data_IF_475380114154
#
_entry.id   IF_475380114154
#
_cell.length_a   1.000
_cell.length_b   1.000
_cell.length_c   1.000
_cell.angle_alpha   90.00
_cell.angle_beta   90.00
_cell.angle_gamma   90.00
#
_symmetry.space_group_name_H-M   'P 1'
#
loop_
_entity.id
_entity.type
_entity.pdbx_description
1 polymer ?
#
# COMPACT_ATOMS: atom_id res chain seq x y z
N UNK A 1 12.80 6.39 -18.26
CA UNK A 1 13.55 6.80 -19.27
C UNK A 1 13.61 6.12 -20.76
N UNK A 2 14.08 4.62 -20.57
CA UNK A 2 13.97 3.51 -21.61
C UNK A 2 12.77 2.89 -22.01
N UNK A 3 11.92 2.93 -20.96
CA UNK A 3 10.71 1.79 -21.51
C UNK A 3 9.91 2.95 -22.56
N UNK A 4 9.83 4.13 -21.88
CA UNK A 4 9.17 5.43 -22.83
C UNK A 4 9.52 5.83 -24.22
N UNK A 5 11.32 5.67 -24.16
CA UNK A 5 12.37 5.59 -25.60
C UNK A 5 11.53 4.48 -26.52
N UNK A 6 11.90 2.92 -25.81
CA UNK A 6 11.59 2.05 -26.43
C UNK A 6 10.32 2.54 -27.57
N UNK A 7 8.96 2.66 -26.68
CA UNK A 7 7.84 2.60 -26.85
C UNK A 7 7.45 3.73 -28.25
N UNK A 8 8.28 5.19 -28.15
CA UNK A 8 8.65 6.63 -28.47
C UNK A 8 9.08 5.51 -29.90
N UNK A 9 10.36 4.88 -29.85
CA UNK A 9 11.22 4.31 -31.22
C UNK A 9 10.06 3.48 -32.18
N UNK A 10 9.40 2.55 -31.14
CA UNK A 10 8.36 1.57 -31.97
C UNK A 10 6.92 2.74 -32.53
N UNK A 11 6.64 3.86 -32.72
CA UNK A 11 5.43 4.64 -32.86
C UNK A 11 4.74 4.40 -31.66
N UNK A 12 4.65 3.73 -30.74
CA UNK A 12 3.57 2.89 -29.85
C UNK A 12 3.30 4.34 -28.29
N UNK A 13 3.04 5.33 -29.15
CA UNK A 13 2.23 6.58 -28.15
C UNK A 13 1.31 6.39 -27.01
N UNK A 14 0.53 5.58 -27.41
CA UNK A 14 -0.55 4.77 -26.30
C UNK A 14 0.55 4.30 -24.64
N UNK A 15 1.43 3.31 -25.11
CA UNK A 15 2.19 2.51 -24.42
C UNK A 15 3.10 3.12 -23.28
N UNK A 16 3.64 4.24 -24.69
CA UNK A 16 4.54 5.11 -23.82
C UNK A 16 3.77 6.16 -22.53
N UNK A 17 2.66 6.52 -23.19
CA UNK A 17 1.74 7.24 -22.50
C UNK A 17 1.10 6.75 -20.99
N UNK A 18 1.10 5.15 -21.16
CA UNK A 18 0.56 3.91 -20.20
C UNK A 18 1.86 4.03 -18.96
N UNK A 19 3.29 3.91 -19.43
CA UNK A 19 4.26 4.04 -18.92
C UNK A 19 4.95 4.98 -18.29
N UNK A 20 4.88 6.45 -18.27
CA UNK A 20 5.11 7.55 -17.43
C UNK A 20 3.40 7.73 -16.63
N UNK A 21 2.31 7.40 -17.27
CA UNK A 21 1.56 7.49 -15.89
C UNK A 21 1.51 6.45 -14.49
N UNK A 22 1.61 5.35 -15.06
CA UNK A 22 2.34 4.40 -14.10
C UNK A 22 3.59 4.61 -13.09
N UNK A 23 4.76 5.23 -13.69
CA UNK A 23 5.79 5.74 -12.76
C UNK A 23 5.08 7.34 -11.97
N UNK A 24 3.89 8.10 -12.86
CA UNK A 24 3.77 9.09 -11.75
C UNK A 24 3.08 8.47 -10.77
N UNK A 25 2.27 7.61 -11.05
CA UNK A 25 1.43 6.57 -10.05
C UNK A 25 2.37 6.39 -8.78
N UNK A 26 3.43 5.73 -8.98
CA UNK A 26 4.45 5.71 -8.00
C UNK A 26 5.54 6.79 -7.72
N UNK A 27 5.87 7.40 -8.11
CA UNK A 27 6.34 8.84 -7.55
C UNK A 27 5.21 10.27 -6.41
N UNK A 28 3.86 9.81 -6.81
CA UNK A 28 2.99 10.48 -6.26
C UNK A 28 2.46 9.59 -5.05
N UNK A 29 2.19 8.09 -5.08
CA UNK A 29 1.57 7.39 -3.87
C UNK A 29 2.30 6.87 -3.36
N UNK A 30 3.70 6.29 -3.42
CA UNK A 30 4.52 6.23 -2.62
C UNK A 30 5.55 6.90 -2.04
N UNK A 31 6.57 7.67 -2.91
CA UNK A 31 7.56 8.37 -2.96
C UNK A 31 7.24 9.75 -2.37
N UNK A 32 6.50 10.75 -2.85
CA UNK A 32 5.96 11.50 -1.87
C UNK A 32 5.24 11.98 -1.34
N UNK A 33 3.99 11.04 -0.98
CA UNK A 33 3.41 10.32 0.13
C UNK A 33 4.29 10.13 1.41
N UNK A 34 4.89 9.32 1.39
CA UNK A 34 6.01 8.32 2.49
C UNK A 34 6.97 9.91 2.66
N UNK A 35 7.49 10.45 1.98
CA UNK A 35 8.43 11.53 2.33
C UNK A 35 8.16 12.91 2.60
N UNK A 36 6.76 13.14 2.89
CA UNK A 36 6.36 14.60 3.24
C UNK A 36 6.84 15.35 4.16
N UNK A 37 6.92 14.06 5.18
CA UNK A 37 7.63 14.87 7.04
C UNK A 37 9.17 15.12 6.64
N UNK A 38 9.97 14.64 5.34
CA UNK A 38 11.46 14.80 5.21
C UNK A 38 11.51 16.62 4.17
N UNK A 39 10.28 16.51 3.66
CA UNK A 39 10.18 17.60 2.90
C UNK A 39 9.52 18.83 3.73
N UNK A 40 9.37 18.62 4.99
CA UNK A 40 8.47 19.87 5.88
C UNK A 40 9.42 20.88 6.40
N UNK A 41 10.41 20.42 6.89
CA UNK A 41 11.84 21.35 7.45
C UNK A 41 12.82 21.85 6.34
N UNK A 42 12.97 21.28 5.15
CA UNK A 42 13.67 21.58 4.09
C UNK A 42 14.91 21.39 4.22
N UNK A 43 15.24 20.34 5.19
CA UNK A 43 16.90 19.80 6.02
C UNK A 43 17.30 18.20 5.00
N UNK A 44 16.20 18.16 4.76
CA UNK A 44 16.87 16.77 3.91
C UNK A 44 16.65 17.12 2.07
N UNK A 45 18.09 17.47 2.06
CA UNK A 45 18.15 17.95 0.95
C UNK A 45 18.43 16.71 -0.31
N UNK A 46 18.90 15.32 0.19
CA UNK A 46 18.79 14.09 -0.76
C UNK A 46 17.69 14.08 -0.97
N UNK A 47 16.32 13.92 -0.07
CA UNK A 47 14.93 14.23 -0.78
C UNK A 47 14.68 14.74 -1.34
N UNK A 48 14.73 16.38 -1.38
CA UNK A 48 14.63 17.47 -2.21
C UNK A 48 15.29 17.05 -3.95
N UNK A 49 16.43 17.06 -3.69
CA UNK A 49 17.56 16.49 -4.82
C UNK A 49 17.05 15.64 -5.89
N UNK A 50 16.53 14.26 -5.40
CA UNK A 50 16.28 13.38 -6.01
C UNK A 50 14.73 13.57 -6.28
N UNK A 51 13.58 14.52 -6.07
CA UNK A 51 12.65 14.67 -6.23
C UNK A 51 12.52 15.47 -7.37
N UNK A 52 13.55 16.95 -7.35
CA UNK A 52 14.22 17.58 -8.56
C UNK A 52 14.43 16.81 -9.45
N UNK A 53 15.37 16.17 -9.19
CA UNK A 53 15.88 15.08 -10.70
C UNK A 53 14.41 14.62 -11.17
N UNK A 54 14.14 13.71 -10.41
CA UNK A 54 13.31 12.69 -11.31
C UNK A 54 11.76 13.81 -12.02
N UNK A 55 11.44 14.87 -11.21
CA UNK A 55 10.49 15.74 -11.88
C UNK A 55 10.88 16.51 -13.01
N UNK A 56 12.24 17.01 -13.26
CA UNK A 56 12.87 17.41 -13.88
C UNK A 56 13.31 16.58 -15.38
N UNK A 57 13.57 15.21 -15.17
CA UNK A 57 13.67 14.10 -15.84
C UNK A 57 12.02 13.60 -17.01
N UNK A 58 11.06 13.60 -15.57
CA UNK A 58 10.27 13.15 -16.24
C UNK A 58 9.56 14.15 -17.08
N UNK A 59 9.43 15.57 -17.15
CA UNK A 59 8.76 16.67 -17.73
C UNK A 59 9.42 16.47 -18.86
N UNK A 60 11.38 16.42 -18.88
CA UNK A 60 11.44 15.87 -20.62
C UNK A 60 11.11 14.45 -21.29
N UNK A 61 10.59 13.39 -20.86
CA UNK A 61 10.20 12.57 -21.53
C UNK A 61 8.58 12.53 -21.64
N UNK A 62 7.91 12.99 -20.66
CA UNK A 62 6.40 13.40 -21.06
C UNK A 62 6.53 14.46 -22.13
N UNK A 63 7.31 15.45 -22.21
CA UNK A 63 7.32 16.90 -23.43
C UNK A 63 6.57 15.91 -24.78
N UNK A 64 6.61 15.29 -25.39
CA UNK A 64 6.28 15.28 -26.66
C UNK A 64 4.63 14.46 -26.54
N UNK A 65 3.73 14.31 -25.22
CA UNK A 65 2.62 14.11 -24.61
C UNK A 65 1.66 14.85 -24.47
N UNK A 66 2.25 15.56 -23.44
CA UNK A 66 2.24 16.95 -22.35
C UNK A 66 2.31 18.27 -22.87
N UNK A 67 2.78 18.93 -23.69
CA UNK A 67 3.91 20.12 -23.98
C UNK A 67 3.44 21.44 -22.90
N UNK A 68 2.51 21.65 -22.69
CA UNK A 68 1.67 23.02 -21.83
C UNK A 68 2.09 22.09 -20.79
N UNK A 69 1.70 21.35 -20.21
CA UNK A 69 1.85 21.11 -18.81
C UNK A 69 3.70 21.11 -18.21
N UNK A 70 4.23 20.39 -19.06
CA UNK A 70 5.49 19.57 -18.98
C UNK A 70 6.12 20.65 -19.00
N UNK A 71 6.31 22.28 -20.04
CA UNK A 71 6.20 23.51 -20.14
C UNK A 71 6.44 24.05 -18.68
N UNK A 72 4.93 24.24 -17.81
CA UNK A 72 4.75 25.08 -16.92
C UNK A 72 5.86 24.60 -15.98
N UNK A 73 5.73 23.18 -15.80
CA UNK A 73 6.60 22.68 -14.39
C UNK A 73 7.71 22.61 -14.57
N UNK A 74 8.64 22.00 -15.45
CA UNK A 74 9.65 22.06 -16.30
C UNK A 74 10.33 23.94 -15.78
N UNK A 75 10.06 24.65 -16.62
CA UNK A 75 10.02 26.05 -16.59
C UNK A 75 10.06 26.69 -14.74
N UNK A 76 8.99 26.21 -14.45
CA UNK A 76 9.05 26.75 -13.08
C UNK A 76 10.12 25.89 -11.73
N UNK A 77 10.38 24.71 -12.33
CA UNK A 77 11.45 23.81 -11.55
C UNK A 77 12.86 24.52 -11.43
N UNK A 78 13.29 24.96 -12.99
CA UNK A 78 14.65 24.71 -13.42
C UNK A 78 14.77 26.55 -13.84
N UNK A 79 14.27 27.40 -14.14
CA UNK A 79 14.60 28.58 -14.71
C UNK A 79 14.57 28.91 -16.38
N UNK A 80 14.86 27.59 -16.84
CA UNK A 80 15.00 27.27 -18.30
C UNK A 80 14.39 27.86 -19.06
N UNK A 81 14.56 28.20 -20.54
CA UNK A 81 13.86 28.38 -21.69
C UNK A 81 12.76 27.52 -21.89
N UNK A 82 13.20 26.74 -22.17
CA UNK A 82 11.91 25.40 -22.62
C UNK A 82 11.98 23.88 -22.27
N UNK A 83 11.12 23.28 -21.55
CA UNK A 83 11.68 21.42 -22.04
C UNK A 83 11.91 21.44 -23.36
N UNK A 84 11.46 21.64 -24.28
CA UNK A 84 11.21 21.34 -26.10
C UNK A 84 12.20 21.59 -26.50
N UNK A 85 13.33 22.41 -25.42
CA UNK A 85 14.41 22.59 -26.49
C UNK A 85 15.66 21.75 -26.01
N UNK A 86 15.79 21.09 -24.80
CA UNK A 86 16.35 20.09 -24.47
C UNK A 86 16.64 18.84 -25.13
N UNK A 87 17.20 18.23 -24.61
CA UNK A 87 17.98 16.72 -25.24
C UNK A 87 17.11 15.67 -24.60
N UNK A 88 17.11 14.40 -25.26
CA UNK A 88 16.34 13.61 -24.76
C UNK A 88 17.45 13.24 -23.61
N UNK A 89 16.69 12.80 -22.30
CA UNK A 89 17.33 12.22 -21.10
C UNK A 89 17.77 10.92 -21.16
N UNK A 90 19.64 11.06 -20.96
CA UNK A 90 20.18 9.66 -20.99
C UNK A 90 20.50 8.95 -19.81
N UNK A 91 19.33 7.66 -19.93
CA UNK A 91 19.96 6.58 -18.77
C UNK A 91 20.45 6.60 -18.16
N UNK A 92 21.77 6.65 -18.92
CA UNK A 92 23.24 6.39 -18.47
C UNK A 92 23.87 7.48 -17.15
N UNK A 93 23.80 8.34 -17.19
CA UNK A 93 23.14 9.74 -16.12
C UNK A 93 22.88 9.27 -14.84
N UNK A 94 21.88 7.64 -14.90
CA UNK A 94 21.42 7.75 -13.30
C UNK A 94 22.47 6.36 -12.66
N UNK A 95 22.13 6.78 -11.48
CA UNK A 95 22.43 4.99 -10.35
C UNK A 95 21.68 3.74 -11.85
N UNK A 96 22.35 2.87 -11.55
CA UNK A 96 21.27 1.52 -12.09
C UNK A 96 21.75 0.74 -10.52
N UNK A 97 20.75 0.25 -10.12
CA UNK A 97 21.16 -0.78 -9.30
C UNK A 97 19.58 -1.74 -8.90
N UNK A 98 19.62 -2.41 -9.82
CA UNK A 98 18.87 -3.85 -10.13
C UNK A 98 18.39 -4.64 -9.28
N UNK A 99 19.54 -4.93 -7.96
CA UNK A 99 18.69 -5.23 -7.00
C UNK A 99 17.90 -4.05 -6.29
N UNK A 100 18.06 -3.02 -5.75
CA UNK A 100 17.33 -2.09 -5.04
C UNK A 100 16.08 -1.93 -5.87
N UNK A 101 16.22 -2.14 -7.57
CA UNK A 101 14.68 -2.44 -8.19
C UNK A 101 14.05 -3.10 -7.69
N UNK A 102 14.47 -4.24 -7.93
CA UNK A 102 13.76 -5.81 -7.30
C UNK A 102 13.52 -5.56 -6.29
N UNK A 103 14.41 -5.25 -5.23
CA UNK A 103 14.16 -5.47 -4.10
C UNK A 103 12.61 -4.35 -3.24
N UNK A 104 12.38 -2.65 -4.28
CA UNK A 104 11.51 -2.02 -3.87
C UNK A 104 10.05 -2.45 -4.72
N UNK A 105 10.06 -3.56 -5.80
CA UNK A 105 9.34 -4.06 -6.34
C UNK A 105 8.10 -5.03 -5.60
N UNK A 106 9.77 -6.10 -4.98
CA UNK A 106 8.88 -7.10 -3.91
C UNK A 106 8.09 -5.84 -2.97
N UNK A 107 8.59 -5.06 -2.19
CA UNK A 107 7.87 -4.29 -0.73
C UNK A 107 6.86 -3.55 -1.56
N UNK A 108 6.58 -2.96 -2.90
CA UNK A 108 5.45 -3.04 -3.06
C UNK A 108 4.32 -3.63 -3.29
N UNK A 109 4.37 -5.15 -3.77
CA UNK A 109 4.19 -6.23 -4.51
C UNK A 109 3.40 -6.00 -2.80
N UNK A 110 4.18 -6.97 -1.69
CA UNK A 110 3.68 -7.23 -0.45
C UNK A 110 3.30 -5.76 0.30
N UNK A 111 3.37 -4.87 0.24
CA UNK A 111 2.18 -3.58 0.91
C UNK A 111 1.04 -3.67 0.21
N UNK A 112 0.77 -3.67 -1.25
CA UNK A 112 -0.07 -3.81 -2.10
C UNK A 112 -1.15 -5.18 -1.83
N UNK A 113 -0.33 -6.84 -1.59
CA UNK A 113 -0.75 -7.59 -1.06
C UNK A 113 -1.78 -7.33 0.34
N UNK A 114 -0.72 -6.81 1.11
CA UNK A 114 -1.36 -6.55 2.63
C UNK A 114 -2.41 -6.03 2.76
N UNK A 115 -2.30 -4.66 2.02
CA UNK A 115 -3.51 -3.95 1.67
C UNK A 115 -5.06 -4.37 1.06
N UNK A 116 -4.78 -5.25 0.09
CA UNK A 116 -5.76 -6.03 -0.31
C UNK A 116 -6.43 -6.84 0.58
N UNK A 117 -5.26 -7.73 1.67
CA UNK A 117 -6.21 -8.60 2.71
C UNK A 117 -6.96 -7.90 3.83
N UNK A 118 -6.18 -6.96 3.87
CA UNK A 118 -7.16 -5.67 5.07
C UNK A 118 -8.50 -5.39 4.64
N UNK A 119 -8.04 -5.20 2.99
CA UNK A 119 -9.30 -5.01 2.69
C UNK A 119 -10.82 -6.25 2.63
N UNK A 120 -9.94 -7.28 1.93
CA UNK A 120 -11.12 -8.70 2.13
C UNK A 120 -11.61 -8.72 3.77
N UNK A 121 -10.89 -8.45 4.33
CA UNK A 121 -11.14 -8.58 6.09
C UNK A 121 -11.89 -7.66 6.50
N UNK A 122 -12.00 -6.17 5.78
CA UNK A 122 -12.91 -5.44 6.47
C UNK A 122 -11.97 -4.22 7.38
N UNK A 123 -10.84 -5.24 7.47
CA UNK A 123 -9.23 -4.19 8.05
C UNK A 123 -9.30 -2.83 7.95
N UNK A 124 -10.07 -1.76 8.39
CA UNK A 124 -9.46 -0.34 7.84
C UNK A 124 -8.15 -0.29 8.54
N UNK A 125 -7.21 0.22 7.48
CA UNK A 125 -5.69 1.21 7.71
C UNK A 125 -5.64 1.51 9.11
N UNK A 126 -6.37 2.22 9.38
CA UNK A 126 -6.08 3.13 11.16
C UNK A 126 -6.40 1.75 12.13
N UNK A 127 -6.81 0.61 12.17
CA UNK A 127 -6.46 -0.43 13.09
C UNK A 127 -4.65 -1.12 13.08
N UNK A 128 -4.04 -1.08 14.00
CA UNK A 128 -3.40 -1.66 13.94
C UNK A 128 -3.09 -2.77 14.07
N UNK A 129 -2.50 -3.78 13.33
CA UNK A 129 -2.77 -5.33 13.60
C UNK A 129 -1.43 -6.19 13.86
N UNK A 130 -0.98 -7.21 14.39
CA UNK A 130 -0.21 -7.44 15.59
C UNK A 130 1.32 -7.76 14.45
N UNK A 131 0.90 -8.23 13.46
CA UNK A 131 2.07 -9.22 12.27
C UNK A 131 1.82 -8.84 11.03
N UNK A 132 2.56 -9.06 10.28
CA UNK A 132 2.61 -9.56 8.38
C UNK A 132 3.95 -10.42 8.14
N UNK A 133 3.38 -11.63 8.42
CA UNK A 133 4.70 -12.26 7.94
C UNK A 133 4.83 -13.16 5.95
N UNK A 134 5.79 -12.37 5.97
CA UNK A 134 6.38 -12.33 4.10
C UNK A 134 7.38 -13.99 4.00
N UNK A 135 6.62 -14.53 2.97
CA UNK A 135 7.75 -15.36 2.73
C UNK A 135 8.22 -15.49 1.07
N UNK A 136 9.49 -15.51 1.10
CA UNK A 136 10.00 -14.98 -0.18
C UNK A 136 11.69 -15.44 -0.94
N UNK A 137 11.87 -15.61 -1.83
CA UNK A 137 13.20 -16.02 -2.13
C UNK A 137 14.40 -15.22 -1.57
N UNK A 138 14.18 -14.20 -1.67
CA UNK A 138 15.01 -12.70 -1.36
C UNK A 138 14.59 -11.88 -0.08
N UNK A 139 14.95 -12.68 1.27
CA UNK A 139 14.57 -11.91 2.34
C UNK A 139 15.52 -11.07 2.79
N UNK A 140 16.25 -11.07 2.15
CA UNK A 140 17.51 -10.04 2.30
C UNK A 140 17.51 -8.83 1.78
N UNK A 141 16.70 -8.71 1.05
CA UNK A 141 15.95 -7.59 -0.56
C UNK A 141 15.07 -7.13 0.42
N UNK A 142 14.23 -7.50 1.12
CA UNK A 142 12.86 -6.70 1.58
C UNK A 142 13.49 -6.39 3.45
N UNK A 143 14.43 -6.89 4.09
CA UNK A 143 14.68 -6.94 5.21
C UNK A 143 15.10 -5.21 6.27
N UNK A 144 15.83 -4.94 5.04
CA UNK A 144 16.04 -3.33 5.26
C UNK A 144 14.70 -2.43 4.92
N UNK A 145 13.50 -2.85 4.57
CA UNK A 145 12.57 -2.37 4.63
C UNK A 145 11.29 -2.62 5.15
N UNK A 146 11.36 -3.35 6.39
CA UNK A 146 10.73 -3.86 7.13
C UNK A 146 9.87 -2.34 7.79
N UNK A 147 10.60 -1.51 8.34
CA UNK A 147 9.98 -0.67 9.28
C UNK A 147 8.91 0.12 7.90
N UNK A 148 9.43 0.75 6.88
CA UNK A 148 8.57 0.91 5.47
C UNK A 148 7.54 0.12 5.42
N UNK A 149 7.48 -1.35 5.51
CA UNK A 149 6.01 -2.06 5.23
C UNK A 149 5.46 -2.11 6.64
N UNK A 150 6.15 -1.81 7.30
CA UNK A 150 5.27 -1.78 8.92
C UNK A 150 4.57 -0.67 9.28
N UNK A 151 4.62 0.69 8.74
CA UNK A 151 4.06 1.89 8.81
C UNK A 151 2.98 1.59 7.86
N UNK A 152 3.15 1.02 6.13
CA UNK A 152 2.08 1.51 5.37
C UNK A 152 1.23 0.03 5.56
N UNK A 153 1.65 -0.58 5.91
CA UNK A 153 0.15 -1.68 6.40
C UNK A 153 0.01 -1.77 7.50
N UNK A 154 0.37 -0.55 8.45
CA UNK A 154 0.07 -0.61 9.94
C UNK A 154 0.08 -1.77 10.70
N UNK A 155 1.29 -2.73 10.84
CA UNK A 155 1.21 -3.85 11.37
C UNK A 155 2.49 -3.17 12.67
N UNK A 156 2.60 -4.25 13.60
CA UNK A 156 3.75 -4.03 14.81
C UNK A 156 5.18 -4.60 14.34
N UNK A 157 4.59 -6.03 14.21
CA UNK A 157 5.68 -6.24 13.08
C UNK A 157 5.88 -7.22 11.37
N UNK A 158 6.67 -6.93 11.34
CA UNK A 158 7.04 -7.93 9.75
C UNK A 158 8.05 -8.86 10.54
N UNK A 159 7.52 -9.99 9.57
CA UNK A 159 8.40 -11.06 9.70
C UNK A 159 8.58 -11.19 8.49
N UNK A 160 9.65 -12.13 7.86
CA UNK A 160 9.99 -12.69 7.17
C UNK A 160 10.81 -13.98 7.05
N UNK A 161 9.90 -15.13 5.64
CA UNK A 161 10.76 -16.55 6.26
C UNK A 161 11.29 -16.71 4.73
N UNK A 162 12.32 -17.42 4.16
CA UNK A 162 12.30 -17.99 2.97
C UNK A 162 11.57 -18.87 2.63
N UNK A 163 11.75 -18.79 1.26
CA UNK A 163 10.57 -19.56 0.36
C UNK A 163 10.89 -20.87 0.34
N UNK A 164 10.38 -22.17 1.25
CA UNK A 164 11.07 -23.10 0.99
C UNK A 164 9.65 -24.36 0.48
N UNK A 165 9.69 -25.57 0.59
CA UNK A 165 8.58 -26.25 0.49
C UNK A 165 7.84 -26.67 1.54
N UNK A 166 8.69 -26.84 2.59
CA UNK A 166 7.99 -27.01 3.80
C UNK A 166 6.92 -25.77 4.79
N UNK A 167 7.58 -24.76 4.43
CA UNK A 167 7.40 -23.78 5.01
C UNK A 167 5.78 -23.04 5.01
N UNK A 168 5.10 -23.42 3.65
CA UNK A 168 3.69 -23.45 3.48
C UNK A 168 3.15 -24.63 4.79
N UNK A 169 3.39 -25.92 4.46
CA UNK A 169 2.87 -27.05 5.24
C UNK A 169 2.95 -26.87 7.02
N UNK A 170 4.36 -25.62 7.26
CA UNK A 170 4.40 -25.52 8.89
C UNK A 170 3.83 -24.43 9.16
N UNK A 171 3.24 -23.76 8.25
CA UNK A 171 2.20 -22.24 8.72
C UNK A 171 1.06 -22.50 8.08
N UNK A 172 0.64 -24.12 8.15
CA UNK A 172 -0.64 -24.66 8.18
C UNK A 172 -1.89 -24.10 6.93
N UNK A 173 -0.86 -23.52 5.65
CA UNK A 173 -1.45 -23.07 4.57
C UNK A 173 -1.79 -23.78 3.41
N UNK A 174 -3.18 -24.39 3.40
CA UNK A 174 -3.43 -25.62 1.85
C UNK A 174 -2.75 -24.62 0.68
N UNK A 175 -2.59 -25.56 -0.48
CA UNK A 175 -2.74 -25.25 -1.72
C UNK A 175 -3.97 -25.85 -1.91
N UNK A 176 -4.50 -24.92 -2.99
CA UNK A 176 -5.97 -25.08 -3.74
C UNK A 176 -5.34 -24.25 -5.31
N UNK A 177 -5.65 -25.44 -5.93
CA UNK A 177 -5.64 -24.76 -7.41
C UNK A 177 -7.14 -24.51 -7.94
N UNK A 178 -7.63 -23.64 -8.35
CA UNK A 178 -8.48 -23.37 -9.23
C UNK A 178 -8.31 -22.52 -10.78
N UNK A 179 -8.66 -23.86 -11.41
CA UNK A 179 -8.58 -23.77 -13.00
C UNK A 179 -9.51 -23.07 -13.46
N UNK A 180 -9.31 -21.70 -14.41
CA UNK A 180 -9.95 -20.81 -15.06
C UNK A 180 -10.56 -21.58 -16.73
N UNK A 181 -11.73 -22.18 -16.09
CA UNK A 181 -12.38 -22.27 -16.93
C UNK A 181 -12.50 -21.55 -18.70
N UNK A 182 -12.83 -20.17 -18.58
CA UNK A 182 -13.00 -19.66 -19.65
C UNK A 182 -11.16 -19.47 -20.14
N UNK A 183 -10.56 -19.73 -19.82
CA UNK A 183 -9.24 -19.57 -20.36
C UNK A 183 -8.81 -20.44 -20.52
N UNK A 184 -8.89 -22.02 -20.04
CA UNK A 184 -8.19 -22.86 -20.23
C UNK A 184 -9.44 -23.59 -21.75
N UNK A 185 -10.47 -23.11 -22.19
CA UNK A 185 -11.87 -23.70 -22.85
C UNK A 185 -11.13 -23.69 -24.55
N UNK A 186 -10.66 -22.66 -24.88
CA UNK A 186 -10.06 -22.49 -26.40
C UNK A 186 -8.76 -23.44 -26.60
N UNK A 187 -7.97 -23.66 -25.48
CA UNK A 187 -7.06 -24.74 -25.51
C UNK A 187 -7.26 -25.97 -25.19
N UNK A 188 -7.74 -26.22 -24.24
CA UNK A 188 -8.39 -27.95 -23.59
C UNK A 188 -9.70 -28.37 -24.05
N UNK A 189 -10.27 -27.58 -24.32
CA UNK A 189 -11.69 -27.95 -24.65
C UNK A 189 -12.31 -28.72 -23.78
N UNK A 190 -12.89 -30.43 -24.39
CA UNK A 190 -13.35 -31.17 -23.28
C UNK A 190 -12.05 -31.66 -22.30
N UNK A 191 -11.13 -31.75 -22.30
CA UNK A 191 -10.30 -31.88 -20.98
C UNK A 191 -10.71 -31.12 -19.76
N UNK A 192 -11.47 -29.45 -19.82
CA UNK A 192 -10.98 -28.97 -18.93
C UNK A 192 -11.70 -29.37 -17.20
N UNK A 193 -12.75 -29.92 -18.01
CA UNK A 193 -13.65 -31.22 -16.81
C UNK A 193 -13.27 -31.93 -15.83
N UNK A 194 -12.04 -32.44 -17.00
CA UNK A 194 -10.37 -33.28 -16.13
C UNK A 194 -9.68 -32.45 -15.67
N UNK A 195 -9.25 -31.26 -15.52
CA UNK A 195 -8.27 -30.34 -14.69
C UNK A 195 -9.12 -29.81 -13.53
N UNK A 196 -10.65 -29.40 -13.86
CA UNK A 196 -11.21 -29.09 -12.51
C UNK A 196 -11.19 -30.05 -11.51
N UNK A 197 -11.47 -31.05 -11.77
CA UNK A 197 -11.99 -32.25 -11.05
C UNK A 197 -10.22 -32.67 -10.46
N UNK A 198 -9.45 -32.78 -11.35
CA UNK A 198 -8.36 -33.62 -10.45
C UNK A 198 -7.67 -31.91 -9.42
N UNK A 199 -7.66 -30.93 -9.92
CA UNK A 199 -7.14 -29.79 -9.11
C UNK A 199 -8.16 -29.66 -8.19
N UNK A 200 -9.43 -30.31 -7.88
CA UNK A 200 -10.38 -30.17 -6.76
C UNK A 200 -9.89 -31.70 -5.54
N UNK A 201 -9.32 -32.61 -6.27
CA UNK A 201 -9.24 -33.95 -5.62
C UNK A 201 -7.78 -33.75 -5.35
N UNK A 202 -7.08 -32.22 -5.31
CA UNK A 202 -5.68 -32.51 -4.95
C UNK A 202 -4.92 -33.17 -6.27
N UNK A 203 -4.89 -33.61 -7.10
CA UNK A 203 -4.47 -34.33 -8.19
C UNK A 203 -3.55 -33.08 -8.80
N UNK A 204 -2.59 -32.35 -8.77
CA UNK A 204 -1.72 -31.58 -9.30
C UNK A 204 -0.45 -31.39 -8.38
N UNK A 205 0.81 -31.00 -9.07
CA UNK A 205 2.19 -30.14 -8.59
C UNK A 205 2.34 -29.35 -9.58
N UNK A 206 3.22 -28.92 -8.50
CA UNK A 206 4.23 -27.20 -9.17
C UNK A 206 5.96 -27.88 -9.06
N UNK A 207 6.20 -27.71 -10.32
CA UNK A 207 7.76 -28.04 -10.55
C UNK A 207 8.21 -27.24 -11.49
N UNK A 208 9.24 -26.31 -11.11
CA UNK A 208 10.27 -25.19 -12.29
C UNK A 208 9.20 -24.26 -12.40
N UNK A 209 8.28 -23.69 -12.26
CA UNK A 209 7.22 -22.74 -12.53
C UNK A 209 6.24 -23.50 -13.55
N UNK A 210 5.99 -24.70 -13.46
CA UNK A 210 4.98 -25.39 -13.70
C UNK A 210 3.66 -26.12 -13.55
N UNK A 211 3.02 -25.47 -13.53
CA UNK A 211 1.46 -26.12 -12.97
C UNK A 211 0.77 -27.47 -13.39
N UNK A 212 1.19 -28.80 -12.91
CA UNK A 212 0.95 -29.92 -13.62
C UNK A 212 -0.91 -30.69 -12.97
N UNK A 213 -1.75 -30.66 -14.12
CA UNK A 213 -3.03 -31.23 -13.12
C UNK A 213 -3.46 -32.36 -13.88
N UNK A 214 -3.50 -33.77 -13.42
CA UNK A 214 -3.52 -34.88 -13.96
C UNK A 214 -2.93 -35.70 -15.22
N UNK A 215 -1.31 -34.94 -15.30
CA UNK A 215 -0.74 -35.00 -16.29
C UNK A 215 -0.71 -33.79 -17.52
N UNK A 216 -1.15 -32.45 -17.37
CA UNK A 216 -1.06 -31.93 -18.37
C UNK A 216 -0.40 -30.61 -17.90
N UNK A 217 0.02 -29.63 -18.33
CA UNK A 217 0.77 -28.34 -17.95
C UNK A 217 -0.53 -27.57 -18.08
N UNK A 218 -0.87 -26.65 -16.99
CA UNK A 218 -1.35 -25.69 -17.79
C UNK A 218 -0.11 -23.97 -17.45
N UNK A 219 -0.90 -23.28 -18.24
CA UNK A 219 -0.15 -22.03 -18.97
C UNK A 219 -0.36 -20.65 -18.21
N UNK A 220 0.30 -20.01 -18.26
CA UNK A 220 0.31 -18.92 -17.52
C UNK A 220 -1.10 -17.97 -17.46
N UNK A 221 -1.64 -17.87 -16.23
CA UNK A 221 -3.16 -17.40 -16.42
C UNK A 221 -4.34 -18.16 -16.64
N UNK A 222 -4.04 -19.60 -16.75
CA UNK A 222 -5.11 -20.39 -16.94
C UNK A 222 -5.34 -21.11 -15.51
N UNK A 223 -4.71 -20.67 -14.67
CA UNK A 223 -5.33 -20.98 -13.34
C UNK A 223 -5.13 -19.76 -12.23
N UNK A 224 -5.93 -19.87 -11.20
CA UNK A 224 -5.43 -18.93 -9.88
C UNK A 224 -4.56 -19.89 -8.35
N UNK A 225 -3.92 -19.81 -8.12
CA UNK A 225 -3.45 -20.92 -7.19
C UNK A 225 -3.49 -19.99 -5.82
N UNK A 226 -4.91 -20.48 -4.96
CA UNK A 226 -5.18 -19.98 -3.58
C UNK A 226 -4.54 -20.79 -2.25
N UNK A 227 -3.98 -19.88 -1.21
CA UNK A 227 -3.35 -20.88 -0.52
C UNK A 227 -4.42 -20.40 0.61
N UNK A 228 -5.12 -21.76 1.19
CA UNK A 228 -6.66 -21.45 2.12
C UNK A 228 -5.01 -21.71 3.43
N UNK A 229 -5.36 -20.44 4.65
CA UNK A 229 -5.13 -21.06 6.10
C UNK A 229 -6.17 -22.25 6.46
N UNK A 230 -6.00 -22.49 7.56
CA UNK A 230 -6.44 -23.55 8.49
C UNK A 230 -7.19 -22.73 9.30
N UNK A 231 -6.61 -21.56 9.86
CA UNK A 231 -7.15 -21.18 11.19
C UNK A 231 -8.11 -19.28 10.25
N UNK A 232 -9.48 -19.12 10.94
CA UNK A 232 -9.79 -18.33 10.81
C UNK A 232 -9.91 -16.62 10.79
N UNK A 233 -8.18 -16.33 11.76
CA UNK A 233 -7.43 -15.10 12.01
C UNK A 233 -6.16 -15.14 11.38
N UNK A 234 -6.39 -15.67 10.43
CA UNK A 234 -4.88 -15.47 9.46
C UNK A 234 -5.34 -15.72 7.90
N UNK A 235 -4.68 -15.13 7.12
CA UNK A 235 -5.41 -13.95 5.76
C UNK A 235 -4.07 -14.40 4.82
N UNK A 236 -4.19 -15.03 3.04
CA UNK A 236 -2.88 -15.14 2.71
C UNK A 236 -3.17 -14.89 1.60
N UNK A 237 -1.94 -14.26 0.99
CA UNK A 237 -2.15 -13.85 -0.54
C UNK A 237 -1.08 -13.59 -1.55
N UNK A 238 -0.56 -14.26 -1.91
CA UNK A 238 0.58 -14.17 -2.95
C UNK A 238 1.18 -12.94 -3.97
N UNK A 239 2.35 -13.05 -3.91
CA UNK A 239 3.26 -11.85 -4.39
C UNK A 239 3.58 -12.33 -5.99
N UNK A 240 3.27 -10.96 -6.95
CA UNK A 240 3.49 -10.94 -8.33
C UNK A 240 5.05 -10.99 -8.67
N UNK A 241 6.06 -10.88 -7.49
CA UNK A 241 7.28 -11.63 -7.68
C UNK A 241 8.04 -13.16 -7.25
N UNK A 242 6.83 -13.79 -6.90
CA UNK A 242 7.48 -14.92 -5.97
C UNK A 242 6.79 -15.20 -4.75
N UNK A 243 6.63 -16.25 -4.30
CA UNK A 243 6.00 -16.40 -2.69
C UNK A 243 4.72 -15.71 -2.23
N UNK A 244 4.83 -15.25 -0.63
CA UNK A 244 3.33 -15.15 -0.21
C UNK A 244 3.44 -14.62 0.70
N UNK A 245 2.34 -13.22 0.88
CA UNK A 245 2.44 -12.71 2.29
C UNK A 245 1.70 -13.66 3.31
N UNK A 246 1.20 -13.59 4.91
CA UNK A 246 0.47 -14.20 5.83
C UNK A 246 0.29 -12.36 6.26
N UNK A 247 -1.06 -12.25 6.74
CA UNK A 247 -1.73 -11.44 7.92
C UNK A 247 -2.31 -11.99 8.67
N UNK A 248 -1.78 -11.05 10.20
CA UNK A 248 -2.58 -11.67 10.98
C UNK A 248 -4.08 -11.07 11.13
N UNK A 249 -4.94 -11.50 11.14
CA UNK A 249 -6.28 -10.93 11.29
C UNK A 249 -6.77 -10.50 12.93
N UNK A 250 -6.12 -10.75 14.11
CA UNK A 250 -6.80 -11.18 14.67
C UNK A 250 -6.57 -9.87 15.77
N UNK A 251 -7.80 -9.24 15.88
CA UNK A 251 -8.33 -8.08 17.02
C UNK A 251 -8.00 -8.32 18.57
N UNK A 252 -6.83 -7.77 18.68
CA UNK A 252 -6.92 -7.72 20.55
C UNK A 252 -7.79 -6.64 21.15
N UNK A 253 -8.23 -6.92 21.99
CA UNK A 253 -9.19 -5.72 22.47
C UNK A 253 -8.10 -4.66 22.56
N UNK A 254 -6.98 -4.38 23.53
CA UNK A 254 -5.82 -3.32 22.63
C UNK A 254 -5.82 -2.66 21.36
N UNK A 255 -5.42 -3.52 20.67
CA UNK A 255 -5.57 -3.05 19.08
C UNK A 255 -6.84 -2.74 18.88
N UNK A 256 -8.03 -3.00 19.12
CA UNK A 256 -9.52 -1.74 18.80
C UNK A 256 -9.46 -0.90 19.51
N UNK A 257 -9.01 -0.96 20.77
CA UNK A 257 -9.14 0.68 21.50
C UNK A 257 -8.43 1.28 20.61
N UNK A 258 -6.59 1.10 20.56
CA UNK A 258 -5.95 1.98 19.84
C UNK A 258 -6.17 2.33 18.16
N UNK A 259 -6.65 2.05 17.65
CA UNK A 259 -7.24 1.46 16.22
C UNK A 259 -8.86 2.67 16.56
N UNK A 260 -9.67 2.74 17.62
CA UNK A 260 -10.53 3.58 17.48
C UNK A 260 -10.25 4.88 18.21
N UNK A 261 -8.74 4.94 18.91
CA UNK A 261 -8.51 6.56 19.38
C UNK A 261 -7.61 6.87 17.91
N UNK A 262 -6.94 5.97 16.77
CA UNK A 262 -6.24 6.72 15.69
C UNK A 262 -7.84 6.93 14.85
N UNK A 263 -8.63 6.75 14.57
CA UNK A 263 -10.18 7.28 13.94
C UNK A 263 -10.46 8.48 14.59
N UNK A 264 -10.38 8.75 15.99
CA UNK A 264 -10.81 10.12 16.54
C UNK A 264 -9.70 11.31 16.38
N UNK A 265 -8.72 10.78 16.35
CA UNK A 265 -7.28 11.55 15.73
C UNK A 265 -7.80 11.94 14.16
N UNK A 266 -7.87 10.97 13.38
CA UNK A 266 -8.73 11.59 12.12
C UNK A 266 -9.81 12.39 12.10
N UNK A 267 -11.33 12.20 12.95
CA UNK A 267 -12.02 12.95 13.04
C UNK A 267 -11.62 14.49 13.86
N UNK A 268 -10.80 14.55 14.69
CA UNK A 268 -10.58 16.25 15.39
C UNK A 268 -9.92 16.59 14.35
N UNK A 269 -8.90 16.27 12.91
CA UNK A 269 -7.88 17.30 12.17
C UNK A 269 -9.25 17.34 10.89
N UNK A 270 -10.67 16.41 10.79
CA UNK A 270 -11.61 16.81 10.23
C UNK A 270 -12.34 18.09 10.62
N UNK A 271 -12.24 18.22 12.21
CA UNK A 271 -13.36 18.76 12.17
C UNK A 271 -12.19 20.61 12.25
N UNK A 272 -11.25 20.50 12.51
CA UNK A 272 -10.62 21.75 12.53
C UNK A 272 -10.05 22.32 11.31
N UNK A 273 -10.18 21.84 10.27
CA UNK A 273 -10.28 21.68 8.80
C UNK A 273 -12.28 22.09 8.43
N UNK A 274 -12.77 22.01 8.96
CA UNK A 274 -14.03 22.49 9.14
C UNK A 274 -14.30 23.80 9.67
N UNK A 275 -13.68 24.00 10.90
CA UNK A 275 -13.91 25.20 11.68
C UNK A 275 -13.10 25.92 11.05
N UNK A 276 -11.93 26.00 10.23
CA UNK A 276 -10.81 27.05 9.77
C UNK A 276 -9.55 27.37 10.43
N UNK A 277 -9.20 26.02 11.42
CA UNK A 277 -7.93 26.11 12.19
C UNK A 277 -6.93 25.79 11.18
N UNK A 278 -5.89 25.92 11.45
CA UNK A 278 -4.26 25.76 10.89
C UNK A 278 -3.70 24.54 11.45
N UNK A 279 -2.99 23.72 10.59
CA UNK A 279 -2.91 22.35 11.34
C UNK A 279 -1.37 23.07 12.69
N UNK A 280 -0.89 24.08 12.44
CA UNK A 280 -0.22 24.20 13.34
C UNK A 280 -0.98 24.84 15.12
N UNK A 281 -1.85 25.24 14.48
CA UNK A 281 -2.59 25.37 16.01
C UNK A 281 -2.79 24.83 17.06
N UNK A 282 -2.49 25.37 18.46
CA UNK A 282 -3.29 24.67 19.41
C UNK A 282 -4.33 24.80 19.53
N UNK A 283 -5.18 23.16 19.49
CA UNK A 283 -6.70 23.18 20.43
C UNK A 283 -6.92 22.78 21.45
N UNK A 284 -8.12 23.08 21.88
CA UNK A 284 -9.16 22.63 22.89
C UNK A 284 -10.22 21.87 22.24
N UNK A 285 -9.93 20.27 22.30
CA UNK A 285 -11.02 19.17 22.23
C UNK A 285 -11.76 18.70 23.10
N UNK A 286 -12.76 18.60 23.03
CA UNK A 286 -14.07 18.32 23.82
C UNK A 286 -15.15 16.83 22.68
N UNK A 287 -14.79 16.10 23.31
CA UNK A 287 -15.64 14.51 22.89
C UNK A 287 -16.92 14.01 23.85
N UNK A 288 -17.47 13.81 22.93
CA UNK A 288 -18.68 12.77 23.81
C UNK A 288 -18.83 11.47 22.96
N UNK A 289 -18.93 10.54 23.85
CA UNK A 289 -19.03 9.21 22.87
C UNK A 289 -19.70 8.08 24.17
N UNK A 290 -19.82 6.85 23.40
CA UNK A 290 -20.24 5.78 24.08
C UNK A 290 -19.00 5.12 24.98
N UNK A 291 -19.25 4.20 25.73
CA UNK A 291 -18.64 3.73 26.79
C UNK A 291 -17.03 3.16 26.22
N UNK A 292 -17.48 2.12 25.24
CA UNK A 292 -16.01 1.77 24.54
C UNK A 292 -15.40 2.68 23.92
N UNK A 293 -15.81 4.03 23.61
CA UNK A 293 -14.70 5.28 22.57
C UNK A 293 -14.60 5.75 23.64
N UNK A 294 -15.15 6.11 24.59
CA UNK A 294 -14.87 7.00 26.41
C UNK A 294 -13.47 6.52 27.20
N UNK A 295 -12.90 4.24 27.49
CA UNK A 295 -12.27 4.17 27.34
C UNK A 295 -11.61 4.13 26.66
N UNK A 296 -10.96 3.85 25.23
CA UNK A 296 -10.22 3.99 23.97
C UNK A 296 -9.65 5.06 24.21
N UNK A 297 -9.94 5.91 24.06
CA UNK A 297 -10.05 7.95 24.34
C UNK A 297 -8.59 7.74 25.44
N UNK A 298 -9.75 7.46 26.61
CA UNK A 298 -8.77 7.97 27.96
C UNK A 298 -7.62 6.93 27.71
N UNK A 299 -7.31 5.80 27.48
CA UNK A 299 -6.51 4.84 27.29
C UNK A 299 -5.19 5.19 26.32
N UNK A 300 -5.77 6.18 25.22
CA UNK A 300 -4.93 6.13 24.62
C UNK A 300 -4.44 8.26 24.00
N UNK A 301 -4.84 8.74 25.82
CA UNK A 301 -4.92 10.40 25.67
C UNK A 301 -3.82 10.95 24.99
N UNK A 302 -2.54 10.55 25.73
CA UNK A 302 -1.01 11.71 25.08
C UNK A 302 -1.10 10.65 23.76
N UNK A 303 -1.49 9.98 22.91
CA UNK A 303 -1.27 9.73 21.75
C UNK A 303 -2.18 10.79 20.75
N UNK A 304 -3.68 10.94 20.88
CA UNK A 304 -4.87 11.78 20.88
C UNK A 304 -4.51 13.01 21.13
N UNK A 305 -3.76 13.58 22.17
CA UNK A 305 -3.58 14.88 22.22
C UNK A 305 -2.10 15.16 21.51
N UNK A 306 -1.05 14.73 21.71
CA UNK A 306 0.00 15.05 20.65
C UNK A 306 -0.13 14.93 19.38
N UNK A 307 -0.88 14.17 18.35
CA UNK A 307 -1.04 13.88 17.01
C UNK A 307 -2.21 15.06 16.68
N UNK A 308 -2.97 15.75 17.95
CA UNK A 308 -4.23 16.73 17.09
C UNK A 308 -3.40 18.06 18.05
N UNK A 309 -2.41 18.13 18.21
CA UNK A 309 -1.80 19.39 19.16
C UNK A 309 -3.02 19.99 20.29
N UNK A 310 -3.18 18.79 21.19
CA UNK A 310 -4.29 19.75 21.92
C UNK A 310 -4.22 19.80 23.14
N UNK A 311 -4.40 20.76 23.82
CA UNK A 311 -3.62 21.19 25.19
C UNK A 311 -4.58 20.42 26.16
N UNK A 312 -6.07 20.63 25.89
CA UNK A 312 -7.39 19.95 26.92
C UNK A 312 -8.12 19.19 25.88
N UNK A 313 -8.10 17.81 26.65
CA UNK A 313 -8.93 16.98 25.83
C UNK A 313 -9.77 16.25 27.16
N UNK A 314 -11.48 16.67 27.06
CA UNK A 314 -12.27 16.31 27.58
C UNK A 314 -13.65 15.65 27.33
N UNK A 315 -14.05 14.71 28.20
CA UNK A 315 -14.19 13.50 27.75
C UNK A 315 -16.08 14.09 28.46
N UNK A 316 -16.83 14.64 27.80
CA UNK A 316 -18.18 15.38 27.88
C UNK A 316 -19.38 15.10 26.85
N UNK A 317 -20.66 14.89 27.49
CA UNK A 317 -21.94 14.69 26.61
C UNK A 317 -21.82 16.14 25.94
N UNK A 318 -21.85 15.85 24.55
CA UNK A 318 -21.82 17.19 23.72
C UNK A 318 -23.54 17.18 23.17
N UNK A 319 -24.47 17.77 23.80
CA UNK A 319 -25.47 17.99 23.01
C UNK A 319 -25.17 19.07 21.72
N UNK A 320 -26.78 18.81 20.83
CA UNK A 320 -26.27 19.67 19.74
C UNK A 320 -25.89 18.88 18.16
N UNK A 321 -26.73 19.61 17.27
CA UNK A 321 -26.80 19.78 15.85
C UNK A 321 -25.19 19.00 15.09
N UNK A 322 -23.70 18.79 16.11
CA UNK A 322 -22.55 17.95 15.90
C UNK A 322 -22.81 16.80 15.49
N UNK A 323 -22.37 16.51 14.25
CA UNK A 323 -22.25 15.38 13.02
C UNK A 323 -21.89 13.82 14.14
N UNK A 324 -22.48 12.96 13.84
CA UNK A 324 -22.39 11.42 14.73
C UNK A 324 -21.57 10.76 13.84
N UNK A 325 -20.16 10.49 14.30
CA UNK A 325 -19.30 10.17 13.66
C UNK A 325 -18.84 8.96 14.05
N UNK A 326 -18.80 7.81 13.37
CA UNK A 326 -18.57 6.34 13.27
C UNK A 326 -16.64 6.21 13.57
N UNK A 327 -16.47 5.60 14.58
CA UNK A 327 -15.05 5.07 15.50
C UNK A 327 -15.19 3.56 15.92
N UNK A 328 -14.11 2.76 15.98
CA UNK A 328 -13.97 1.60 15.96
C UNK A 328 -14.62 0.78 14.74
N UNK A 329 -15.27 -0.29 15.57
CA UNK A 329 -16.76 -1.31 14.78
C UNK A 329 -17.80 -0.57 14.98
N UNK A 330 -18.20 -0.46 16.36
CA UNK A 330 -19.08 -0.31 16.48
C UNK A 330 -19.98 1.01 17.43
N UNK A 331 -18.54 1.83 17.17
CA UNK A 331 -18.88 2.62 18.48
C UNK A 331 -18.74 3.89 17.45
N UNK A 332 -19.65 5.19 18.45
CA UNK A 332 -20.02 6.48 17.83
C UNK A 332 -19.62 7.57 18.97
N UNK A 333 -18.99 9.19 18.14
CA UNK A 333 -18.34 9.91 18.76
C UNK A 333 -19.12 11.19 18.25
N UNK A 334 -18.94 12.43 19.09
CA UNK A 334 -19.28 13.92 18.38
C UNK A 334 -18.26 14.48 18.92
N UNK A 335 -17.25 15.42 18.46
CA UNK A 335 -16.13 16.01 18.34
C UNK A 335 -16.58 17.53 18.17
N UNK A 336 -15.75 18.34 18.83
CA UNK A 336 -15.60 19.50 18.90
C UNK A 336 -14.40 20.38 19.41
N UNK A 337 -13.81 20.85 18.04
CA UNK A 337 -12.85 21.54 18.26
C UNK A 337 -12.63 23.45 18.29
N UNK A 338 -11.40 23.88 19.50
CA UNK A 338 -11.75 25.17 19.58
C UNK A 338 -10.20 25.73 19.82
N UNK A 339 -9.85 26.89 18.79
CA UNK A 339 -8.68 27.31 19.23
C UNK A 339 -8.36 27.52 20.70
N UNK A 340 -7.00 27.10 21.47
CA UNK A 340 -6.69 27.30 22.22
C UNK A 340 -6.19 28.88 22.47
N UNK A 341 -6.45 29.67 23.66
CA UNK A 341 -6.05 30.96 23.79
C UNK A 341 -4.34 31.13 23.99
#
# INVERSE_FOLDING_TARGET
GEVATAEFEALDSPMAAAAIRDFADVLTNWYVRRSRDRFWDGSDTDALDTLYTVLETVSRVAAPLAPLVTEEVWRGLTGGESVHLTDWPDATEFPADDALVMAMDTVRDVASAGLALRKAHGLRVRLPLNSLTIVTENVAGVDDFRDILAEELNVREILTRELDDQVAGELGIGKKLLPQARVLGPRLGSKVQAIIQGAKAGDWSLENGVVTVSGIALEEGEYILEFTSEGDTTAVQFLSSGGFVILDTTVTPELADEGLARDVIRWIQQERKTVGLDVSDRIDTVISGDDDARRAIATHRDMVAAETLSLSLELEDLQGSADVLSVGENSKIRVKVSKSG
#
